data_IF_541728169463
#
_entry.id   IF_541728169463
#
_cell.length_a   1.000
_cell.length_b   1.000
_cell.length_c   1.000
_cell.angle_alpha   90.00
_cell.angle_beta   90.00
_cell.angle_gamma   90.00
#
_symmetry.space_group_name_H-M   'P 1'
#
loop_
_entity.id
_entity.type
_entity.pdbx_description
1 polymer ?
#
# COMPACT_ATOMS: atom_id res chain seq x y z
N UNK A 1 -16.40 -6.50 -12.46
CA UNK A 1 -16.05 -7.11 -11.41
C UNK A 1 -14.69 -7.90 -11.72
N UNK A 2 -14.19 -6.95 -10.82
CA UNK A 2 -11.70 -7.36 -10.60
C UNK A 2 -12.08 -8.42 -10.20
N UNK A 3 -10.59 -9.22 -10.84
CA UNK A 3 -10.45 -10.41 -10.53
C UNK A 3 -8.71 -10.22 -10.36
N UNK A 4 -8.04 -11.06 -9.39
CA UNK A 4 -6.81 -11.07 -8.89
C UNK A 4 -5.89 -11.58 -10.91
N UNK A 5 -4.82 -10.60 -11.20
CA UNK A 5 -4.21 -11.34 -12.53
C UNK A 5 -3.17 -12.34 -11.79
N UNK A 6 -2.73 -12.36 -10.48
CA UNK A 6 -2.20 -13.81 -10.30
C UNK A 6 -2.16 -14.16 -9.00
N UNK A 7 -1.81 -14.97 -8.58
CA UNK A 7 -1.70 -15.66 -6.99
C UNK A 7 -0.11 -15.45 -6.47
N UNK A 8 0.50 -14.65 -5.88
CA UNK A 8 1.95 -15.01 -5.36
C UNK A 8 2.43 -15.37 -4.03
N UNK A 9 3.10 -16.55 -4.39
CA UNK A 9 3.92 -16.14 -2.38
C UNK A 9 4.84 -15.11 -2.42
N UNK A 10 4.99 -14.40 -1.26
CA UNK A 10 6.18 -13.50 -0.81
C UNK A 10 6.66 -13.97 0.37
N UNK A 11 7.84 -13.96 0.67
CA UNK A 11 8.79 -14.40 1.52
C UNK A 11 8.44 -12.72 2.95
N UNK A 12 9.13 -13.24 3.92
CA UNK A 12 9.08 -11.32 4.89
C UNK A 12 9.41 -10.27 3.99
N UNK A 13 8.66 -9.47 4.33
CA UNK A 13 9.42 -7.77 3.61
C UNK A 13 9.32 -6.79 5.09
N UNK A 14 10.21 -6.20 4.77
CA UNK A 14 10.43 -5.29 5.74
C UNK A 14 10.91 -3.99 4.73
N UNK A 15 9.74 -2.90 5.26
CA UNK A 15 9.55 -2.07 4.40
C UNK A 15 9.72 -0.44 5.26
N UNK A 16 10.19 0.48 5.16
CA UNK A 16 10.96 1.73 5.82
C UNK A 16 10.01 3.04 4.93
N UNK A 17 9.58 3.70 5.75
CA UNK A 17 9.16 4.59 5.22
C UNK A 17 8.03 5.66 6.37
N UNK A 18 7.45 6.48 5.79
CA UNK A 18 6.49 7.00 6.79
C UNK A 18 5.13 6.73 7.10
N UNK A 19 4.35 6.78 8.39
CA UNK A 19 3.14 6.55 8.41
C UNK A 19 2.51 7.68 9.35
N UNK A 20 1.15 7.87 8.64
CA UNK A 20 -0.18 8.26 8.94
C UNK A 20 -0.70 7.23 9.79
N UNK A 21 -1.30 8.13 11.20
CA UNK A 21 -2.37 7.30 11.80
C UNK A 21 -4.09 8.23 11.81
N UNK A 22 -4.54 7.89 11.67
CA UNK A 22 -6.22 8.72 11.88
C UNK A 22 -7.00 8.75 10.58
N UNK A 23 -7.88 9.23 10.30
CA UNK A 23 -8.87 9.25 9.14
C UNK A 23 -8.17 10.20 7.86
N UNK A 24 -7.79 9.79 6.98
CA UNK A 24 -7.33 9.75 5.89
C UNK A 24 -7.66 10.99 5.07
N UNK A 25 -8.97 10.82 4.71
CA UNK A 25 -10.21 11.47 3.91
C UNK A 25 -11.05 12.69 4.62
N UNK A 26 -10.47 12.75 6.39
CA UNK A 26 -11.55 14.06 7.53
C UNK A 26 -11.63 15.28 6.41
N UNK A 27 -10.48 15.40 5.51
CA UNK A 27 -10.52 17.11 4.52
C UNK A 27 -10.99 16.64 3.28
N UNK A 28 -10.48 15.62 2.86
CA UNK A 28 -10.42 15.43 1.25
C UNK A 28 -10.89 13.75 0.78
N UNK A 29 -11.58 13.93 0.04
CA UNK A 29 -11.85 12.12 -0.41
C UNK A 29 -10.52 11.28 -0.89
N UNK A 30 -11.14 10.09 -1.68
CA UNK A 30 -9.74 9.21 -2.16
C UNK A 30 -8.94 10.21 -3.43
N UNK A 31 -7.88 9.80 -3.74
CA UNK A 31 -7.22 10.05 -4.84
C UNK A 31 -7.21 11.46 -5.08
N UNK A 32 -6.69 12.19 -3.70
CA UNK A 32 -7.02 13.84 -4.16
C UNK A 32 -5.92 14.13 -3.36
N UNK A 33 -3.81 14.56 -3.88
CA UNK A 33 -3.24 14.89 -3.26
C UNK A 33 -2.94 15.60 -1.95
N UNK A 34 -4.31 16.28 -1.79
CA UNK A 34 -4.64 17.46 -0.54
C UNK A 34 -5.12 16.59 0.64
N UNK A 35 -5.46 15.35 0.55
CA UNK A 35 -5.56 14.23 1.74
C UNK A 35 -4.59 13.97 2.03
N UNK A 36 -4.94 13.43 3.18
CA UNK A 36 -3.16 12.74 4.36
C UNK A 36 -2.92 12.01 3.46
N UNK A 37 -2.82 11.05 2.68
CA UNK A 37 -2.48 10.30 1.90
C UNK A 37 -1.31 10.57 0.88
N UNK A 38 -1.90 11.65 0.37
CA UNK A 38 -0.98 12.98 -0.69
C UNK A 38 -0.07 13.53 0.05
N UNK A 39 -0.82 13.70 1.13
CA UNK A 39 0.11 14.82 2.14
C UNK A 39 1.23 13.78 2.80
N UNK A 40 0.92 12.46 2.82
CA UNK A 40 2.14 11.86 3.40
C UNK A 40 3.23 11.03 2.12
N UNK A 41 2.63 11.16 1.34
CA UNK A 41 3.66 10.58 0.26
C UNK A 41 4.52 12.56 -0.78
N UNK A 42 3.42 13.37 -0.35
CA UNK A 42 4.80 14.56 -0.51
C UNK A 42 5.76 14.37 0.30
N UNK A 43 5.44 14.54 1.55
CA UNK A 43 6.62 14.88 3.19
C UNK A 43 7.61 13.59 3.07
N UNK A 44 7.28 11.97 1.98
CA UNK A 44 8.04 11.11 2.16
C UNK A 44 9.03 11.52 0.89
N UNK A 45 8.51 11.83 0.02
CA UNK A 45 9.14 12.12 -1.44
C UNK A 45 10.61 13.15 -1.43
N UNK A 46 9.93 14.76 -0.43
CA UNK A 46 10.46 15.94 0.22
C UNK A 46 11.63 15.16 0.79
N UNK A 47 11.48 14.24 2.01
CA UNK A 47 12.85 13.83 3.04
C UNK A 47 13.69 13.50 1.68
N UNK A 48 13.40 12.38 0.77
CA UNK A 48 13.89 11.41 0.37
C UNK A 48 14.98 12.35 -0.50
N UNK A 49 13.90 13.02 -1.33
CA UNK A 49 15.19 14.10 -2.54
C UNK A 49 16.01 14.87 -1.51
N UNK A 50 15.58 15.22 -0.18
CA UNK A 50 16.86 16.44 0.30
C UNK A 50 17.79 15.67 1.54
N UNK A 51 17.30 14.58 1.50
CA UNK A 51 17.90 13.96 2.30
C UNK A 51 18.81 12.72 1.59
N UNK A 52 19.66 12.52 0.72
CA UNK A 52 19.80 11.19 0.09
C UNK A 52 20.85 10.29 0.51
N UNK A 53 21.79 11.28 1.16
CA UNK A 53 22.83 10.31 1.98
C UNK A 53 22.74 9.85 3.13
N UNK A 54 21.24 10.03 4.15
CA UNK A 54 20.41 9.49 5.01
C UNK A 54 19.62 8.30 4.84
N UNK A 55 19.55 7.70 3.61
CA UNK A 55 18.51 6.49 2.86
C UNK A 55 19.09 5.32 3.17
N UNK A 56 18.39 4.49 3.25
CA UNK A 56 18.76 3.00 3.62
C UNK A 56 18.67 2.53 1.61
N UNK A 57 19.24 1.22 1.57
CA UNK A 57 19.27 0.92 0.09
C UNK A 57 17.71 -0.15 0.06
N UNK A 58 17.19 0.49 -1.08
CA UNK A 58 16.01 0.16 -1.37
C UNK A 58 16.31 -1.04 -2.59
N UNK A 59 15.41 -2.34 -1.86
CA UNK A 59 15.93 -3.75 -2.88
C UNK A 59 15.26 -3.49 -3.82
N UNK A 60 13.98 -2.90 -4.12
CA UNK A 60 13.63 -2.70 -5.41
C UNK A 60 13.56 -1.28 -5.75
N UNK A 61 14.75 -0.67 -6.76
CA UNK A 61 14.92 1.29 -6.89
C UNK A 61 13.62 1.54 -7.54
N UNK A 62 13.25 2.47 -7.35
CA UNK A 62 11.84 2.57 -8.46
C UNK A 62 11.00 2.07 -8.24
N UNK A 63 10.41 1.50 -6.85
CA UNK A 63 9.31 0.82 -6.58
C UNK A 63 8.53 1.18 -5.10
N UNK A 64 7.63 2.29 -5.15
CA UNK A 64 7.29 2.23 -3.77
C UNK A 64 5.82 1.93 -3.31
N UNK A 65 5.63 1.59 -2.03
CA UNK A 65 4.75 0.90 -1.31
C UNK A 65 3.64 1.75 -0.48
N UNK A 66 2.48 1.88 -0.88
CA UNK A 66 1.71 2.50 0.00
C UNK A 66 0.68 0.95 0.65
N UNK A 67 0.69 1.53 2.10
CA UNK A 67 0.27 0.13 2.53
C UNK A 67 -1.08 0.51 3.71
N UNK A 68 -2.58 -0.04 3.46
CA UNK A 68 -3.40 0.77 4.31
C UNK A 68 -3.51 -0.75 5.15
N UNK A 69 -3.49 -0.59 6.93
CA UNK A 69 -3.61 -0.93 7.86
C UNK A 69 -4.82 -1.29 9.14
N UNK A 70 -5.57 -2.01 9.36
CA UNK A 70 -6.32 -1.80 10.25
C UNK A 70 -5.83 -2.18 11.39
N UNK A 71 -6.40 -1.30 12.71
CA UNK A 71 -5.99 -1.59 13.80
C UNK A 71 -7.43 -2.18 14.67
N UNK A 72 -7.49 -2.27 15.98
CA UNK A 72 -8.71 -2.85 16.39
C UNK A 72 -9.38 -1.86 16.89
N UNK A 73 -9.11 -0.57 16.80
CA UNK A 73 -9.67 0.20 17.27
C UNK A 73 -10.66 1.17 15.72
N UNK A 74 -10.36 0.35 14.64
CA UNK A 74 -10.30 0.61 13.06
C UNK A 74 -12.07 0.59 12.82
N UNK A 75 -12.65 -0.63 13.13
CA UNK A 75 -14.04 -0.92 13.29
C UNK A 75 -15.13 0.01 13.68
N UNK A 76 -14.23 0.74 14.98
CA UNK A 76 -15.03 1.74 15.81
C UNK A 76 -15.16 2.96 15.45
N UNK A 77 -14.03 3.87 15.36
CA UNK A 77 -13.30 4.71 15.30
C UNK A 77 -13.48 5.23 13.78
N UNK A 78 -13.34 4.19 12.82
CA UNK A 78 -12.89 4.57 11.23
C UNK A 78 -11.93 5.31 10.95
N UNK A 79 -10.54 5.11 11.69
CA UNK A 79 -9.15 5.15 11.73
C UNK A 79 -8.45 4.23 11.43
N UNK A 80 -7.66 4.46 10.86
CA UNK A 80 -6.64 3.49 10.37
C UNK A 80 -5.13 3.88 10.03
N UNK A 81 -4.12 3.06 9.43
CA UNK A 81 -2.94 3.49 9.37
C UNK A 81 -2.31 3.87 7.62
N UNK A 82 -2.07 4.39 7.60
CA UNK A 82 -1.91 4.59 5.97
C UNK A 82 -0.03 4.83 6.20
N UNK A 83 0.73 3.55 5.36
CA UNK A 83 2.20 3.81 5.16
C UNK A 83 3.17 3.89 3.89
N UNK A 84 3.74 4.98 3.73
CA UNK A 84 4.52 5.06 1.97
C UNK A 84 6.04 4.74 2.78
N UNK A 85 6.66 3.58 1.85
CA UNK A 85 7.55 3.63 1.77
C UNK A 85 8.49 3.07 0.41
N UNK A 86 9.43 1.87 0.75
CA UNK A 86 9.89 1.49 -0.13
C UNK A 86 10.57 -0.17 0.95
N UNK A 87 10.95 -1.07 0.24
CA UNK A 87 11.37 -2.33 0.46
C UNK A 87 12.89 -2.36 0.74
N UNK A 88 13.28 -2.63 2.33
CA UNK A 88 14.99 -2.78 2.76
C UNK A 88 15.31 -3.70 3.22
N UNK A 89 16.46 -3.91 3.55
CA UNK A 89 17.08 -5.21 4.28
C UNK A 89 16.82 -5.38 5.59
N UNK A 90 15.91 -6.17 6.70
CA UNK A 90 15.91 -6.19 7.56
C UNK A 90 17.25 -5.31 8.56
N UNK A 91 18.40 -5.37 8.00
CA UNK A 91 19.41 -4.94 8.98
C UNK A 91 19.60 -3.44 8.63
N UNK A 92 18.77 -2.80 8.03
CA UNK A 92 19.52 -1.72 7.15
C UNK A 92 19.14 -0.30 8.12
N UNK A 93 20.32 0.35 8.00
CA UNK A 93 20.24 1.82 9.03
C UNK A 93 18.85 2.97 8.82
N UNK A 94 18.33 2.67 9.69
CA UNK A 94 16.96 3.66 8.80
C UNK A 94 16.82 4.83 9.95
N UNK A 95 16.41 5.69 9.29
CA UNK A 95 16.72 6.86 9.83
C UNK A 95 14.92 7.39 10.98
N UNK A 96 15.76 7.72 11.80
CA UNK A 96 14.84 8.10 12.71
C UNK A 96 13.15 9.00 12.43
N UNK A 97 13.36 9.62 11.71
CA UNK A 97 11.88 9.87 10.61
C UNK A 97 11.45 8.82 10.41
N UNK A 98 11.81 7.24 10.00
CA UNK A 98 11.28 6.56 9.10
C UNK A 98 10.28 5.47 10.31
N UNK A 99 9.36 4.92 9.89
CA UNK A 99 8.32 4.25 10.68
C UNK A 99 9.41 2.60 10.31
N UNK A 100 9.52 1.57 10.38
CA UNK A 100 9.84 -0.18 9.73
C UNK A 100 8.44 -0.59 9.96
N UNK A 101 8.09 -1.61 8.94
CA UNK A 101 7.53 -2.51 8.86
C UNK A 101 7.55 -3.70 8.19
N UNK A 102 7.52 -4.78 9.30
CA UNK A 102 7.64 -6.06 8.81
C UNK A 102 6.54 -6.96 8.64
N UNK A 103 6.65 -6.88 7.51
CA UNK A 103 4.73 -7.82 6.60
C UNK A 103 5.18 -9.44 6.74
N UNK A 104 4.72 -10.06 7.38
CA UNK A 104 4.50 -11.57 7.80
C UNK A 104 4.99 -12.11 6.08
N UNK A 105 5.40 -13.26 5.38
CA UNK A 105 4.98 -13.94 4.74
C UNK A 105 4.07 -14.67 4.38
N UNK A 106 3.43 -14.73 3.09
CA UNK A 106 2.17 -14.98 2.91
C UNK A 106 1.76 -14.94 1.10
N UNK A 107 1.00 -15.46 1.16
CA UNK A 107 0.03 -15.40 -0.17
C UNK A 107 -0.83 -14.37 -0.43
N UNK A 108 -0.81 -13.76 -1.50
CA UNK A 108 -1.42 -12.28 -1.82
C UNK A 108 -2.13 -13.06 -3.31
N UNK A 109 -3.05 -12.14 -3.35
CA UNK A 109 -4.28 -11.64 -4.53
C UNK A 109 -3.24 -10.89 -5.07
N UNK A 110 -3.37 -10.47 -6.38
CA UNK A 110 -2.73 -9.47 -7.07
C UNK A 110 -3.79 -8.82 -8.24
N UNK A 111 -4.33 -7.94 -7.22
CA UNK A 111 -5.23 -7.06 -8.49
C UNK A 111 -4.06 -5.49 -9.63
N UNK A 112 -4.62 -5.94 -10.48
CA UNK A 112 -3.60 -5.01 -11.89
C UNK A 112 -4.78 -3.89 -12.19
N UNK A 113 -4.94 -2.40 -11.30
CA UNK A 113 -5.66 -1.66 -11.62
C UNK A 113 -5.17 -0.63 -12.80
N UNK A 114 -5.99 -0.19 -13.77
CA UNK A 114 -5.37 0.09 -14.89
C UNK A 114 -6.36 1.66 -15.42
N UNK A 115 -5.68 2.77 -15.47
CA UNK A 115 -6.69 4.41 -15.88
C UNK A 115 -7.37 4.40 -14.74
N UNK A 116 -8.68 4.28 -14.91
CA UNK A 116 -9.92 4.88 -14.47
C UNK A 116 -10.16 3.91 -13.26
N UNK A 117 -10.11 2.62 -12.89
CA UNK A 117 -10.08 1.29 -12.05
C UNK A 117 -8.80 2.09 -10.76
N UNK A 118 -8.01 2.75 -11.33
CA UNK A 118 -7.29 3.34 -9.74
C UNK A 118 -8.32 4.27 -9.01
N UNK A 119 -9.26 4.91 -9.73
CA UNK A 119 -9.54 5.76 -8.70
C UNK A 119 -10.63 5.33 -8.56
N UNK A 120 -11.66 4.33 -9.31
CA UNK A 120 -12.59 3.35 -8.86
C UNK A 120 -12.85 2.63 -7.16
N UNK A 121 -13.82 2.75 -6.59
CA UNK A 121 -14.05 1.81 -5.64
C UNK A 121 -13.57 0.39 -5.63
N UNK A 122 -12.31 0.27 -5.99
CA UNK A 122 -11.71 -1.34 -5.99
C UNK A 122 -11.64 -2.17 -4.61
N UNK A 123 -11.75 -1.34 -3.50
CA UNK A 123 -11.58 -2.16 -2.14
C UNK A 123 -12.96 -2.93 -1.95
N UNK A 124 -13.88 -2.27 -2.15
CA UNK A 124 -15.40 -3.00 -2.33
C UNK A 124 -15.14 -4.18 -3.49
N UNK A 125 -14.85 -4.24 -4.75
CA UNK A 125 -14.72 -5.04 -5.43
C UNK A 125 -14.16 -6.59 -5.68
N UNK A 126 -12.63 -6.13 -4.58
CA UNK A 126 -11.57 -6.76 -4.05
C UNK A 126 -12.40 -7.76 -2.92
N UNK A 127 -13.38 -7.00 -2.49
CA UNK A 127 -14.03 -7.76 -0.95
C UNK A 127 -14.85 -8.89 -1.53
N UNK A 128 -15.74 -7.92 -2.18
CA UNK A 128 -16.90 -9.15 -3.34
C UNK A 128 -16.37 -10.12 -3.69
N UNK A 129 -14.90 -9.89 -4.84
CA UNK A 129 -14.31 -10.99 -5.28
C UNK A 129 -13.47 -12.62 -4.42
N UNK A 130 -13.26 -12.14 -2.73
CA UNK A 130 -12.99 -12.50 -2.17
C UNK A 130 -13.85 -13.66 -1.53
N UNK A 131 -15.23 -13.00 -1.22
CA UNK A 131 -16.15 -13.54 -0.61
C UNK A 131 -17.00 -14.56 -1.59
N UNK A 132 -16.78 -14.43 -2.15
CA UNK A 132 -17.67 -15.35 -3.49
C UNK A 132 -16.74 -16.38 -4.13
N UNK A 133 -15.02 -15.76 -4.07
CA UNK A 133 -14.35 -16.94 -4.59
C UNK A 133 -13.70 -18.02 -3.36
N UNK A 134 -14.27 -17.74 -1.94
CA UNK A 134 -13.85 -18.87 -1.06
C UNK A 134 -12.80 -17.98 0.00
N UNK A 135 -12.29 -17.25 -0.49
CA UNK A 135 -11.18 -16.40 0.62
C UNK A 135 -11.30 -15.24 1.25
N UNK A 136 -10.50 -15.22 2.01
CA UNK A 136 -10.67 -14.03 3.23
C UNK A 136 -9.25 -13.32 3.29
N UNK A 137 -9.16 -12.27 3.29
CA UNK A 137 -7.80 -11.00 3.68
C UNK A 137 -7.02 -11.39 4.97
N UNK A 138 -5.91 -11.79 5.00
CA UNK A 138 -5.24 -12.15 6.25
C UNK A 138 -4.72 -11.40 6.32
N UNK A 139 -4.66 -10.63 8.13
CA UNK A 139 -3.38 -10.07 8.59
C UNK A 139 -4.00 -8.56 8.74
N UNK A 140 -5.29 -8.69 8.17
CA UNK A 140 -5.90 -6.82 8.26
C UNK A 140 -5.24 -5.93 7.80
N UNK A 141 -4.62 -6.14 6.38
CA UNK A 141 -3.82 -5.11 5.85
C UNK A 141 -3.77 -5.38 4.16
N UNK A 142 -3.58 -4.43 3.49
CA UNK A 142 -3.66 -4.61 2.07
C UNK A 142 -2.24 -3.29 1.66
N UNK A 143 -2.07 -3.33 0.32
CA UNK A 143 -0.60 -2.67 0.03
C UNK A 143 -0.95 -2.46 -1.55
N UNK A 144 -0.70 -1.49 -2.10
CA UNK A 144 -0.70 -0.97 -3.54
C UNK A 144 0.69 -0.67 -3.91
N UNK A 145 1.38 -1.03 -4.52
CA UNK A 145 2.30 -1.44 -4.80
C UNK A 145 2.92 -0.39 -6.44
N UNK A 146 3.42 0.56 -6.51
CA UNK A 146 3.68 1.15 -7.46
C UNK A 146 5.07 1.55 -7.79
N UNK A 147 4.99 1.51 -9.27
CA UNK A 147 6.59 1.02 -9.98
C UNK A 147 6.18 2.42 -10.96
N UNK A 148 7.54 1.84 -12.06
CA UNK A 148 7.55 2.38 -13.34
C UNK A 148 6.38 2.73 -14.23
N UNK A 149 5.24 1.91 -14.16
CA UNK A 149 4.16 2.01 -14.55
C UNK A 149 3.12 2.61 -14.24
N UNK A 150 3.31 3.41 -12.99
CA UNK A 150 2.42 4.41 -12.12
C UNK A 150 3.33 5.72 -12.98
N UNK A 151 2.66 6.69 -13.85
CA UNK A 151 3.12 7.83 -14.15
C UNK A 151 2.63 9.13 -13.26
N UNK A 152 1.81 8.74 -12.22
CA UNK A 152 1.19 10.03 -11.41
C UNK A 152 0.03 10.22 -11.98
N UNK A 153 -0.54 11.33 -11.50
CA UNK A 153 -2.15 11.36 -10.73
C UNK A 153 -2.98 12.19 -12.30
N UNK A 154 -1.94 12.60 -13.02
CA UNK A 154 -2.19 13.59 -14.12
C UNK A 154 -2.15 12.79 -14.98
N UNK A 155 -1.84 11.56 -15.27
CA UNK A 155 -1.73 10.41 -15.68
C UNK A 155 -2.24 9.11 -15.46
N UNK A 156 -3.48 9.19 -14.94
CA UNK A 156 -4.11 7.91 -14.48
C UNK A 156 -4.40 7.08 -15.80
N UNK A 157 -4.58 7.78 -16.63
CA UNK A 157 -5.41 6.85 -17.80
C UNK A 157 -4.28 5.90 -18.63
N UNK A 158 -3.49 6.45 -18.31
CA UNK A 158 -2.09 5.11 -19.08
C UNK A 158 -1.36 4.60 -17.74
N UNK A 159 -1.48 4.88 -16.60
CA UNK A 159 -0.98 4.39 -15.45
C UNK A 159 -1.97 3.06 -15.07
N UNK A 160 -0.79 1.86 -14.19
CA UNK A 160 -0.99 0.66 -14.07
C UNK A 160 -0.32 1.05 -12.28
N UNK A 161 -1.58 0.11 -11.26
CA UNK A 161 -1.17 -0.14 -10.17
C UNK A 161 -1.54 -1.72 -9.63
N UNK A 162 -0.38 -1.69 -9.07
CA UNK A 162 -1.03 -3.21 -8.54
C UNK A 162 -1.60 -3.31 -6.74
N UNK A 163 -2.95 -4.33 -7.02
CA UNK A 163 -2.85 -3.96 -5.07
C UNK A 163 -3.13 -5.21 -5.08
N UNK A 164 -2.12 -5.77 -4.05
CA UNK A 164 -1.99 -6.88 -2.88
C UNK A 164 -2.52 -6.98 -1.80
N UNK A 165 -3.36 -8.07 -1.75
CA UNK A 165 -4.45 -8.44 -0.53
C UNK A 165 -3.40 -10.21 0.02
N UNK A 166 -2.85 -9.45 0.84
CA UNK A 166 -2.75 -11.10 1.86
C UNK A 166 -4.19 -11.97 1.87
N UNK A 167 -3.79 -13.34 1.44
CA UNK A 167 -5.06 -14.13 1.63
C UNK A 167 -5.20 -15.24 1.96
N UNK A 168 -5.58 -15.91 2.18
CA UNK A 168 -5.93 -17.79 3.33
C UNK A 168 -7.37 -18.13 2.40
N UNK A 169 -7.45 -19.56 2.69
CA UNK A 169 -9.09 -19.79 2.11
C UNK A 169 -9.59 -19.91 3.09
N UNK A 170 -11.12 -19.95 2.93
CA UNK A 170 -11.98 -19.74 3.93
C UNK A 170 -12.10 -20.94 4.83
N UNK A 171 -11.90 -20.56 5.80
CA UNK A 171 -12.07 -22.04 6.85
C UNK A 171 -10.42 -22.98 7.37
N UNK A 172 -9.26 -22.31 6.84
CA UNK A 172 -8.15 -22.57 7.21
C UNK A 172 -8.12 -21.76 8.66
#
# INVERSE_FOLDING_TARGET
MLKPTRLIERPEMWLAGFAFYGDPFQLRGGWDEENEIGRLWQRFGRFCAEQPGSLPSALEPGTGYEVHIQHLETGERGEYEVFVGFQVEPEAGIPIQFSLKRLPPAQYAVFTLRGAEISADWDAQISAWLAEAGWVSDFGFNLQCYDARFKGMQDLADSEVDVWVPVRRSGE
#
